data_IF_278179449665
#
_entry.id   IF_278179449665
#
_cell.length_a   1.000
_cell.length_b   1.000
_cell.length_c   1.000
_cell.angle_alpha   90.00
_cell.angle_beta   90.00
_cell.angle_gamma   90.00
#
_symmetry.space_group_name_H-M   'P 1'
#
loop_
_entity.id
_entity.type
_entity.pdbx_description
1 polymer ?
#
# COMPACT_ATOMS: atom_id res chain seq x y z
N UNK A 1 -2.67 -34.48 -25.91
CA UNK A 1 -2.79 -33.19 -26.78
C UNK A 1 -2.23 -33.02 -28.33
N UNK A 2 -2.86 -33.75 -29.33
CA UNK A 2 -2.47 -33.78 -30.74
C UNK A 2 -1.25 -32.24 -31.03
N UNK A 3 -0.26 -32.47 -31.60
CA UNK A 3 0.45 -31.40 -31.97
C UNK A 3 -0.51 -31.05 -33.47
N UNK A 4 -0.88 -29.51 -33.07
CA UNK A 4 -2.07 -29.33 -34.55
C UNK A 4 -1.08 -28.76 -35.60
N UNK A 5 -1.64 -29.64 -36.56
CA UNK A 5 -0.74 -30.23 -37.95
C UNK A 5 -0.63 -28.65 -38.80
N UNK A 6 0.91 -28.92 -39.56
CA UNK A 6 0.97 -27.03 -39.99
C UNK A 6 0.28 -26.77 -41.28
N UNK A 7 0.01 -25.40 -41.40
CA UNK A 7 -0.79 -25.31 -42.25
C UNK A 7 -0.18 -25.27 -43.53
N UNK A 8 -0.89 -26.08 -44.28
CA UNK A 8 -0.01 -25.99 -45.66
C UNK A 8 0.55 -25.00 -46.09
N UNK A 9 2.02 -24.74 -46.59
CA UNK A 9 2.60 -23.94 -47.64
C UNK A 9 3.13 -22.87 -46.39
N UNK A 10 2.88 -22.79 -45.32
CA UNK A 10 3.85 -21.89 -44.61
C UNK A 10 5.40 -21.93 -44.28
N UNK A 11 5.95 -20.69 -44.74
CA UNK A 11 7.37 -21.20 -44.16
C UNK A 11 7.96 -21.55 -42.72
N UNK A 12 8.93 -22.44 -42.80
CA UNK A 12 9.29 -22.89 -41.14
C UNK A 12 9.40 -21.91 -40.13
N UNK A 13 10.68 -20.48 -40.77
CA UNK A 13 10.52 -19.61 -40.19
C UNK A 13 9.36 -18.73 -39.81
N UNK A 14 8.26 -18.58 -40.35
CA UNK A 14 6.84 -17.83 -40.03
C UNK A 14 6.57 -18.92 -38.86
N UNK A 15 6.58 -20.03 -39.37
CA UNK A 15 5.69 -21.21 -38.24
C UNK A 15 6.12 -20.66 -37.06
N UNK A 16 7.54 -20.93 -36.94
CA UNK A 16 8.44 -20.35 -35.44
C UNK A 16 8.39 -19.49 -34.93
N UNK A 17 8.08 -18.37 -35.58
CA UNK A 17 7.97 -16.67 -35.20
C UNK A 17 6.38 -16.75 -34.93
N UNK A 18 5.28 -17.23 -35.35
CA UNK A 18 4.05 -17.23 -34.81
C UNK A 18 3.90 -18.03 -33.69
N UNK A 19 4.87 -19.28 -33.33
CA UNK A 19 4.65 -19.70 -32.17
C UNK A 19 5.08 -19.03 -31.25
N UNK A 20 6.53 -18.64 -31.03
CA UNK A 20 6.79 -17.59 -30.43
C UNK A 20 6.06 -16.33 -30.08
N UNK A 21 5.22 -16.06 -31.13
CA UNK A 21 4.51 -14.92 -30.55
C UNK A 21 3.34 -15.34 -29.62
N UNK A 22 2.95 -16.68 -30.10
CA UNK A 22 1.14 -16.95 -29.13
C UNK A 22 2.06 -17.71 -28.14
N UNK A 23 3.30 -18.02 -27.59
CA UNK A 23 3.96 -18.54 -26.31
C UNK A 23 4.15 -16.84 -25.65
N UNK A 24 4.59 -15.96 -25.86
CA UNK A 24 4.45 -14.21 -25.22
C UNK A 24 3.48 -14.24 -25.47
N UNK A 25 2.60 -14.15 -26.12
CA UNK A 25 1.01 -13.38 -25.47
C UNK A 25 0.17 -14.57 -24.63
N UNK A 26 0.77 -15.62 -24.46
CA UNK A 26 -0.25 -16.49 -23.33
C UNK A 26 0.77 -16.35 -22.09
N UNK A 27 1.49 -15.87 -22.57
CA UNK A 27 2.66 -15.47 -21.09
C UNK A 27 1.74 -14.23 -20.40
N UNK A 28 1.91 -13.24 -21.31
CA UNK A 28 1.23 -11.76 -20.80
C UNK A 28 0.22 -12.42 -20.58
N UNK A 29 -0.50 -12.69 -21.21
CA UNK A 29 -2.47 -13.21 -20.53
C UNK A 29 -2.11 -13.79 -19.16
N UNK A 30 -1.54 -14.73 -19.30
CA UNK A 30 -1.39 -15.63 -17.74
C UNK A 30 -0.77 -14.54 -16.37
N UNK A 31 -0.09 -13.97 -16.98
CA UNK A 31 0.61 -12.84 -15.54
C UNK A 31 -0.72 -11.46 -15.16
N UNK A 32 -1.26 -10.77 -16.73
CA UNK A 32 -2.57 -10.33 -16.23
C UNK A 32 -3.54 -10.91 -15.70
N UNK A 33 -3.72 -12.33 -15.83
CA UNK A 33 -4.52 -13.04 -15.23
C UNK A 33 -4.54 -13.06 -13.57
N UNK A 34 -3.04 -13.39 -13.65
CA UNK A 34 -2.59 -13.64 -11.81
C UNK A 34 -2.77 -12.43 -11.66
N UNK A 35 -2.49 -11.25 -12.23
CA UNK A 35 -2.06 -9.68 -11.48
C UNK A 35 -3.68 -9.48 -11.05
N UNK A 36 -4.63 -9.61 -11.79
CA UNK A 36 -5.87 -9.44 -11.35
C UNK A 36 -6.90 -10.48 -10.88
N UNK A 37 -6.65 -11.71 -10.75
CA UNK A 37 -7.18 -12.65 -9.39
C UNK A 37 -7.93 -11.87 -8.75
N UNK A 38 -6.61 -11.50 -7.67
CA UNK A 38 -7.56 -11.32 -6.15
C UNK A 38 -7.63 -9.89 -6.57
N UNK A 39 -8.07 -8.77 -6.90
CA UNK A 39 -8.64 -7.72 -7.23
C UNK A 39 -10.34 -7.76 -7.93
N UNK A 40 -10.39 -8.88 -8.41
CA UNK A 40 -11.41 -9.53 -9.75
C UNK A 40 -12.43 -10.59 -8.06
N UNK A 41 -11.56 -11.14 -7.81
CA UNK A 41 -12.28 -11.90 -6.48
C UNK A 41 -12.92 -11.26 -5.16
N UNK A 42 -11.90 -10.01 -4.86
CA UNK A 42 -12.95 -8.71 -4.22
C UNK A 42 -13.53 -8.45 -4.35
N UNK A 43 -13.88 -7.71 -5.63
CA UNK A 43 -15.11 -7.05 -6.15
C UNK A 43 -16.20 -8.61 -6.47
N UNK A 44 -16.01 -9.71 -6.62
CA UNK A 44 -17.70 -10.48 -6.90
C UNK A 44 -17.34 -11.15 -5.08
N UNK A 45 -16.48 -10.91 -3.97
CA UNK A 45 -16.99 -11.46 -3.19
C UNK A 45 -17.77 -10.23 -2.37
N UNK A 46 -17.60 -8.89 -2.48
CA UNK A 46 -18.37 -8.22 -1.98
C UNK A 46 -17.60 -7.57 -0.96
N UNK A 47 -16.59 -7.74 -0.76
CA UNK A 47 -15.33 -7.63 0.14
C UNK A 47 -15.59 -5.46 0.28
N UNK A 48 -15.44 -5.15 -1.11
CA UNK A 48 -16.06 -3.50 -1.22
C UNK A 48 -17.39 -3.53 -1.85
N UNK A 49 -17.74 -2.29 -0.89
CA UNK A 49 -19.32 -1.29 -1.16
C UNK A 49 -19.00 -0.47 -2.71
N UNK A 50 -19.77 -1.38 -3.23
CA UNK A 50 -19.79 -0.95 -4.99
C UNK A 50 -20.94 0.26 -5.21
N UNK A 51 -21.87 0.11 -4.03
CA UNK A 51 -22.86 1.06 -4.06
C UNK A 51 -23.33 1.91 -3.39
N UNK A 52 -22.60 2.12 -2.47
CA UNK A 52 -22.40 3.61 -1.37
C UNK A 52 -21.84 4.40 -1.59
N UNK A 53 -22.56 6.03 -2.32
CA UNK A 53 -21.92 7.05 -2.60
C UNK A 53 -20.90 7.58 -1.47
N UNK A 54 -19.97 8.23 -1.66
CA UNK A 54 -18.86 8.29 -0.32
C UNK A 54 -19.43 9.36 0.99
N UNK A 55 -20.05 10.00 0.40
CA UNK A 55 -20.29 10.80 0.82
C UNK A 55 -21.54 10.68 2.06
N UNK A 56 -22.27 9.05 1.64
CA UNK A 56 -23.27 8.34 2.67
C UNK A 56 -22.37 7.47 3.31
N UNK A 57 -21.68 7.50 3.18
CA UNK A 57 -20.73 6.29 3.60
C UNK A 57 -20.77 6.85 5.44
N UNK A 58 -21.04 5.85 5.65
CA UNK A 58 -21.63 5.71 7.49
C UNK A 58 -19.99 5.61 8.45
N UNK A 59 -19.87 6.60 9.35
CA UNK A 59 -18.61 6.97 9.96
C UNK A 59 -18.61 5.72 11.12
N UNK A 60 -17.72 5.30 11.53
CA UNK A 60 -17.92 4.37 12.55
C UNK A 60 -15.76 4.32 13.17
N UNK A 61 -15.88 3.42 14.26
CA UNK A 61 -14.56 3.03 14.77
C UNK A 61 -14.90 1.65 14.49
N UNK A 62 -13.03 0.95 14.37
CA UNK A 62 -12.94 -0.15 14.59
C UNK A 62 -12.69 -0.86 16.05
N UNK A 63 -12.06 0.25 17.30
CA UNK A 63 -12.28 -0.12 18.08
C UNK A 63 -11.11 -0.92 18.56
N UNK A 64 -9.51 -0.61 17.65
CA UNK A 64 -8.61 -1.41 17.62
C UNK A 64 -7.52 -0.17 18.34
N UNK A 65 -7.55 1.16 18.73
CA UNK A 65 -7.10 1.71 19.03
C UNK A 65 -7.15 1.94 20.90
N UNK A 66 -6.67 1.78 21.97
CA UNK A 66 -6.33 2.42 23.00
C UNK A 66 -7.20 3.67 23.69
N UNK A 67 -8.28 3.92 24.24
CA UNK A 67 -8.79 4.83 25.12
C UNK A 67 -7.95 5.86 25.62
N UNK A 68 -7.40 7.29 24.82
CA UNK A 68 -6.55 7.66 25.39
C UNK A 68 -6.74 8.74 26.75
N UNK A 69 -8.22 8.31 27.53
CA UNK A 69 -8.55 8.40 28.47
C UNK A 69 -7.84 7.57 29.67
N UNK A 70 -7.44 6.51 29.29
CA UNK A 70 -7.35 4.78 30.30
C UNK A 70 -5.52 4.73 30.09
N UNK A 71 -5.25 4.70 28.47
CA UNK A 71 -3.75 4.43 28.41
C UNK A 71 -3.04 5.87 28.29
N UNK A 72 -2.22 5.63 29.51
CA UNK A 72 -1.25 6.77 30.16
C UNK A 72 0.10 6.34 28.82
N UNK A 73 0.06 5.63 28.40
CA UNK A 73 1.70 5.03 27.74
C UNK A 73 1.56 5.76 26.54
N UNK A 74 2.81 5.97 25.94
CA UNK A 74 2.58 6.65 24.32
C UNK A 74 2.69 5.30 23.69
N UNK A 75 1.66 5.85 21.98
CA UNK A 75 1.01 5.04 21.62
C UNK A 75 1.47 6.02 20.10
N UNK A 76 1.65 4.38 19.20
CA UNK A 76 2.24 4.64 17.91
C UNK A 76 1.60 3.35 16.90
N UNK A 77 0.49 4.03 16.18
CA UNK A 77 -0.06 2.94 14.67
C UNK A 77 0.02 3.24 13.63
N UNK A 78 0.05 1.82 12.89
CA UNK A 78 0.06 2.77 10.93
C UNK A 78 -1.25 1.90 11.09
N UNK A 79 -2.59 2.27 10.53
CA UNK A 79 -3.48 1.71 9.90
C UNK A 79 -3.73 1.98 8.13
N UNK A 80 -4.66 0.58 7.80
CA UNK A 80 -5.01 1.14 6.51
C UNK A 80 -6.28 0.27 6.30
N UNK A 81 -6.78 1.09 5.38
CA UNK A 81 -8.37 0.82 5.44
C UNK A 81 -8.40 0.92 3.65
N UNK A 82 -9.15 -0.30 2.81
CA UNK A 82 -9.21 -0.33 1.35
C UNK A 82 -10.21 1.21 1.29
N UNK A 83 -9.23 1.27 -0.03
CA UNK A 83 -9.85 2.56 -0.96
C UNK A 83 -11.43 2.40 -0.92
N UNK A 84 -12.05 3.64 -1.41
CA UNK A 84 -13.47 4.32 -2.07
C UNK A 84 -13.97 3.07 -2.91
N UNK A 85 -15.26 2.23 -2.63
CA UNK A 85 -15.62 1.56 -4.21
C UNK A 85 -14.53 0.53 -4.68
N UNK A 86 -14.99 0.67 -6.18
CA UNK A 86 -13.95 -0.11 -6.73
C UNK A 86 -12.50 -0.17 -6.48
N UNK A 87 -11.71 0.96 -6.09
CA UNK A 87 -10.59 1.17 -5.69
C UNK A 87 -10.16 0.32 -4.76
N UNK A 88 -11.01 0.32 -3.79
CA UNK A 88 -10.85 -0.90 -2.32
C UNK A 88 -10.48 -2.23 -2.92
N UNK A 89 -10.75 -2.99 -4.36
CA UNK A 89 -10.13 -4.04 -4.65
C UNK A 89 -8.72 -4.17 -4.99
N UNK A 90 -8.33 -2.82 -5.55
CA UNK A 90 -6.79 -2.77 -5.59
C UNK A 90 -5.79 -2.14 -4.54
N UNK A 91 -6.30 -1.14 -3.97
CA UNK A 91 -5.55 -0.24 -3.03
C UNK A 91 -6.09 0.02 -1.66
N UNK A 92 -5.37 0.57 -0.90
CA UNK A 92 -6.12 0.55 0.72
C UNK A 92 -5.40 2.58 0.98
N UNK A 93 -5.98 2.80 1.74
CA UNK A 93 -5.56 4.11 2.36
C UNK A 93 -4.72 4.15 3.69
N UNK A 94 -3.40 4.48 3.83
CA UNK A 94 -2.77 4.08 5.17
C UNK A 94 -2.48 5.48 5.61
N UNK A 95 -2.85 5.54 7.19
CA UNK A 95 -2.45 6.70 7.83
C UNK A 95 -1.63 6.45 8.91
N UNK A 96 -0.71 7.37 10.07
CA UNK A 96 -0.62 7.02 10.86
C UNK A 96 -1.00 7.83 12.02
N UNK A 97 -0.92 7.06 13.30
CA UNK A 97 -1.54 7.48 14.64
C UNK A 97 -0.83 7.72 15.58
N UNK A 98 -0.80 8.92 16.22
CA UNK A 98 0.04 8.75 17.43
C UNK A 98 -0.18 9.57 18.27
N UNK A 99 0.15 8.96 19.64
CA UNK A 99 -0.31 9.02 20.88
C UNK A 99 1.08 9.42 21.95
N UNK A 100 1.38 11.05 22.37
CA UNK A 100 2.60 10.97 23.23
C UNK A 100 2.08 10.31 24.65
N UNK A 101 3.10 9.93 25.21
CA UNK A 101 2.98 9.62 27.12
C UNK A 101 2.13 10.55 27.78
N UNK A 102 1.11 10.60 28.39
CA UNK A 102 0.25 11.44 29.28
C UNK A 102 -0.80 11.97 28.98
N UNK A 103 -0.72 12.03 26.93
CA UNK A 103 -1.71 12.79 25.96
C UNK A 103 -2.99 12.27 26.16
N UNK A 104 -3.80 12.85 26.42
CA UNK A 104 -5.38 12.93 25.97
C UNK A 104 -6.04 12.59 24.40
N UNK A 105 -5.28 12.42 24.00
CA UNK A 105 -5.85 12.74 22.14
C UNK A 105 -4.55 12.03 21.63
N UNK A 106 -4.90 11.56 20.31
CA UNK A 106 -4.40 11.25 19.53
C UNK A 106 -4.15 12.37 18.14
N UNK A 107 -2.78 12.29 17.53
CA UNK A 107 -2.92 12.76 16.10
C UNK A 107 -2.28 11.97 15.30
N UNK A 108 -2.91 11.84 14.16
CA UNK A 108 -3.02 11.40 13.04
C UNK A 108 -2.31 11.99 11.67
N UNK A 109 -1.22 11.84 11.03
CA UNK A 109 -0.67 11.78 9.70
C UNK A 109 -1.31 11.26 8.40
N UNK A 110 -1.58 11.62 7.60
CA UNK A 110 -1.84 11.07 6.21
C UNK A 110 -1.93 12.43 5.04
N UNK A 111 -2.17 11.66 3.84
CA UNK A 111 -1.96 12.01 2.31
C UNK A 111 -3.22 11.74 1.60
N UNK A 112 -4.24 13.13 1.58
CA UNK A 112 -5.45 13.21 1.24
C UNK A 112 -5.59 13.53 -0.40
N UNK A 113 -5.81 13.30 -1.46
CA UNK A 113 -5.74 13.62 -2.71
C UNK A 113 -6.87 14.82 -3.27
N UNK A 114 -7.97 14.45 -2.57
CA UNK A 114 -8.90 15.35 -3.01
C UNK A 114 -8.63 16.88 -2.32
N UNK A 115 -7.94 16.57 -1.39
CA UNK A 115 -7.62 17.93 -0.82
C UNK A 115 -6.70 18.85 -1.99
N UNK A 116 -5.45 18.12 -1.95
CA UNK A 116 -4.55 18.49 -3.26
C UNK A 116 -5.42 19.15 -4.57
N UNK A 117 -6.47 18.24 -4.60
CA UNK A 117 -7.16 18.45 -6.16
C UNK A 117 -8.25 19.87 -5.68
N UNK A 118 -8.36 20.59 -4.33
CA UNK A 118 -9.09 21.70 -4.47
C UNK A 118 -8.05 22.50 -4.12
N UNK A 119 -6.89 23.00 -4.30
CA UNK A 119 -6.15 23.53 -3.66
C UNK A 119 -5.40 23.57 -2.47
N UNK A 120 -5.80 22.59 -1.53
CA UNK A 120 -5.39 22.77 -0.36
C UNK A 120 -3.85 21.79 -0.29
N UNK A 121 -3.39 21.65 0.60
CA UNK A 121 -2.43 20.57 0.95
C UNK A 121 -2.50 19.26 1.29
N UNK A 122 -1.84 18.33 0.26
CA UNK A 122 -2.37 16.91 0.47
C UNK A 122 -2.04 15.90 1.85
N UNK A 123 -1.01 16.90 2.54
CA UNK A 123 -0.36 16.02 3.36
C UNK A 123 -1.65 16.94 4.72
N UNK A 124 -1.98 16.06 5.24
CA UNK A 124 -2.94 16.49 6.86
C UNK A 124 -2.34 16.20 8.07
N UNK A 125 -2.52 17.15 8.86
CA UNK A 125 -2.40 16.15 10.47
C UNK A 125 -3.48 16.93 11.27
N UNK A 126 -4.24 15.94 12.20
CA UNK A 126 -5.00 16.05 12.89
C UNK A 126 -5.01 16.34 13.94
N UNK A 127 -5.45 16.87 15.37
CA UNK A 127 -5.15 16.60 16.09
C UNK A 127 -6.31 16.31 16.82
N UNK A 128 -6.60 15.06 17.81
CA UNK A 128 -8.11 15.30 18.39
C UNK A 128 -8.83 13.82 17.59
N UNK A 129 -8.35 13.50 16.14
CA UNK A 129 -8.72 12.39 15.52
C UNK A 129 -8.97 11.05 16.00
N UNK A 130 -10.02 10.46 15.41
CA UNK A 130 -10.85 9.18 15.83
C UNK A 130 -9.56 8.72 14.81
N UNK A 131 -8.38 8.11 15.59
CA UNK A 131 -7.15 6.77 15.29
C UNK A 131 -7.89 5.93 14.15
N UNK A 132 -8.71 5.40 14.89
CA UNK A 132 -8.75 4.24 14.21
C UNK A 132 -10.71 3.55 13.36
N UNK A 133 -10.58 5.17 12.86
CA UNK A 133 -11.72 5.74 12.43
C UNK A 133 -12.00 4.67 10.99
N UNK A 134 -13.72 4.53 10.45
CA UNK A 134 -13.66 3.99 9.25
C UNK A 134 -13.11 4.78 8.16
N UNK A 135 -12.57 4.34 6.78
CA UNK A 135 -12.10 5.40 5.50
C UNK A 135 -13.01 5.01 4.74
N UNK A 136 -14.46 6.07 4.44
CA UNK A 136 -15.63 5.79 3.69
C UNK A 136 -16.12 4.56 4.13
N UNK A 137 -16.45 3.95 5.50
CA UNK A 137 -17.29 2.69 5.48
C UNK A 137 -16.11 1.69 5.60
N UNK A 138 -14.84 1.98 4.98
CA UNK A 138 -14.57 0.43 5.29
C UNK A 138 -13.55 0.81 6.61
N UNK A 139 -13.88 -0.23 7.25
CA UNK A 139 -12.94 -0.29 8.12
C UNK A 139 -11.34 -0.51 8.20
N UNK A 140 -10.68 0.00 9.46
CA UNK A 140 -9.28 -0.04 9.13
C UNK A 140 -8.87 -1.17 9.70
N UNK A 141 -7.43 -1.99 9.29
CA UNK A 141 -6.93 -2.92 10.05
C UNK A 141 -5.67 -2.25 10.46
N UNK A 142 -5.04 -2.97 11.70
CA UNK A 142 -3.80 -2.19 12.29
C UNK A 142 -2.64 -2.91 12.02
N UNK A 143 -1.51 -2.23 10.57
CA UNK A 143 -0.50 -2.39 10.43
C UNK A 143 0.65 -2.86 11.58
N UNK A 144 1.06 -2.06 11.94
CA UNK A 144 1.68 -1.64 13.33
C UNK A 144 1.81 -1.40 14.80
N UNK A 145 1.82 -1.62 15.27
CA UNK A 145 1.34 -1.21 16.98
C UNK A 145 2.92 -1.08 17.66
N UNK A 146 3.10 0.02 18.61
CA UNK A 146 4.31 0.24 19.19
C UNK A 146 3.62 0.90 20.87
N UNK A 147 4.10 0.26 21.76
CA UNK A 147 3.16 0.87 22.95
C UNK A 147 4.68 1.49 23.85
N UNK A 148 4.15 2.12 24.86
CA UNK A 148 5.48 2.85 25.95
C UNK A 148 7.06 3.31 25.67
N UNK A 149 7.84 3.11 26.01
CA UNK A 149 9.17 3.91 25.74
C UNK A 149 9.35 4.18 24.18
N UNK A 150 9.38 2.57 23.94
CA UNK A 150 9.81 2.64 22.12
C UNK A 150 8.97 3.65 21.13
N UNK A 151 7.23 3.47 21.82
CA UNK A 151 6.66 4.79 20.96
C UNK A 151 6.57 5.83 21.11
N UNK A 152 7.23 6.33 22.10
CA UNK A 152 7.83 7.89 22.54
C UNK A 152 8.60 7.82 21.49
N UNK A 153 9.96 7.25 21.67
CA UNK A 153 10.99 7.27 20.89
C UNK A 153 10.44 7.40 19.60
N UNK A 154 9.78 7.05 19.15
CA UNK A 154 9.38 6.88 17.55
C UNK A 154 8.25 7.84 17.48
N UNK A 155 7.26 8.66 18.36
CA UNK A 155 7.07 10.14 18.09
C UNK A 155 7.46 11.07 17.70
N UNK A 156 8.27 11.15 18.15
CA UNK A 156 10.15 12.36 17.82
C UNK A 156 10.18 12.05 16.51
N UNK A 157 10.67 11.45 16.15
CA UNK A 157 10.99 11.08 14.80
C UNK A 157 10.15 10.54 13.77
N UNK A 158 9.13 10.31 13.79
CA UNK A 158 7.68 10.32 13.03
C UNK A 158 7.41 11.82 12.49
N UNK A 159 7.17 12.49 13.75
CA UNK A 159 7.30 14.09 13.56
C UNK A 159 8.23 14.59 12.85
N UNK A 160 9.41 14.23 13.11
CA UNK A 160 10.54 14.90 12.09
C UNK A 160 10.60 14.72 11.05
N UNK A 161 10.23 13.36 10.50
CA UNK A 161 10.48 13.04 9.35
C UNK A 161 8.81 13.42 8.85
N UNK A 162 7.68 13.57 9.08
CA UNK A 162 6.48 14.12 8.82
C UNK A 162 6.95 15.19 8.15
N UNK A 163 7.44 16.36 9.07
CA UNK A 163 7.87 18.10 8.72
C UNK A 163 8.61 17.86 7.34
N UNK A 164 9.79 16.89 7.41
CA UNK A 164 10.85 16.78 6.03
C UNK A 164 10.28 16.11 5.01
N UNK A 165 8.35 15.67 4.60
CA UNK A 165 7.93 15.09 3.94
C UNK A 165 8.17 15.61 2.35
N UNK A 166 8.73 15.17 1.19
CA UNK A 166 8.97 15.85 0.45
C UNK A 166 7.73 16.75 -0.83
N UNK A 167 7.03 16.08 -0.60
CA UNK A 167 5.60 16.23 -1.15
C UNK A 167 4.06 16.72 -0.81
N UNK A 168 4.22 17.70 0.55
CA UNK A 168 3.12 18.02 1.20
C UNK A 168 1.92 18.29 0.82
N UNK A 169 1.73 18.91 -0.71
CA UNK A 169 0.86 20.02 -1.47
C UNK A 169 0.87 18.92 -2.68
N UNK A 170 1.87 18.06 -3.02
CA UNK A 170 1.29 16.96 -4.14
C UNK A 170 0.87 15.48 -4.31
N UNK A 171 -0.57 15.31 -5.05
CA UNK A 171 -0.77 13.96 -4.98
C UNK A 171 -1.15 13.44 -6.36
N UNK A 172 -0.96 12.58 -6.88
CA UNK A 172 -0.51 11.57 -7.57
C UNK A 172 -1.24 9.99 -7.29
N UNK A 173 -2.64 9.66 -7.71
CA UNK A 173 -3.07 8.43 -7.38
C UNK A 173 -2.26 7.15 -7.92
N UNK A 174 -1.72 7.01 -8.70
CA UNK A 174 -0.20 5.99 -8.86
C UNK A 174 0.25 7.30 -10.41
N UNK A 175 1.90 6.53 -10.42
CA UNK A 175 2.38 5.89 -9.48
C UNK A 175 2.89 6.30 -8.48
N UNK A 176 2.54 7.80 -7.87
CA UNK A 176 2.70 8.63 -6.57
C UNK A 176 3.42 10.06 -6.86
N UNK A 177 3.10 10.93 -6.00
CA UNK A 177 3.15 10.88 -4.20
C UNK A 177 1.47 10.06 -4.19
N UNK A 178 1.43 9.09 -3.31
CA UNK A 178 0.15 9.36 -2.51
C UNK A 178 0.30 8.91 -1.11
N UNK A 179 -0.57 8.16 -0.70
CA UNK A 179 -1.35 8.48 0.65
C UNK A 179 0.04 7.23 0.91
N UNK A 180 -0.07 5.76 0.43
CA UNK A 180 1.16 5.18 0.68
C UNK A 180 2.59 5.18 0.35
N UNK A 181 2.98 5.99 -0.53
CA UNK A 181 4.04 7.13 -0.80
C UNK A 181 4.11 7.51 0.42
N UNK A 182 3.96 8.01 1.40
CA UNK A 182 3.73 9.03 2.22
C UNK A 182 4.23 8.17 3.64
N UNK A 183 2.96 7.22 3.84
CA UNK A 183 3.67 6.22 4.81
C UNK A 183 4.95 5.33 4.62
N UNK A 184 5.11 4.93 3.38
CA UNK A 184 6.15 4.21 2.95
C UNK A 184 7.43 4.64 3.03
N UNK A 185 7.68 6.26 2.86
CA UNK A 185 8.76 7.22 3.19
C UNK A 185 8.62 7.67 4.59
N UNK A 186 7.63 8.02 5.59
CA UNK A 186 8.23 7.68 6.80
C UNK A 186 8.28 6.83 7.53
N UNK A 187 8.35 5.44 6.98
CA UNK A 187 8.71 4.50 7.47
C UNK A 187 10.44 4.18 7.11
N UNK A 188 10.81 4.51 6.08
CA UNK A 188 12.05 4.38 5.61
C UNK A 188 12.83 5.37 6.35
N UNK A 189 12.25 6.14 6.74
CA UNK A 189 12.68 7.57 7.80
C UNK A 189 13.06 7.05 9.05
N UNK A 190 12.31 6.37 9.24
CA UNK A 190 12.03 5.83 10.70
C UNK A 190 12.00 4.11 10.69
N UNK A 191 13.06 4.02 10.83
CA UNK A 191 13.41 1.97 10.42
C UNK A 191 12.63 1.58 11.93
N UNK A 192 13.26 1.97 12.66
CA UNK A 192 12.33 1.33 13.93
C UNK A 192 10.92 1.14 13.96
N UNK A 193 10.16 2.18 13.14
CA UNK A 193 8.88 1.79 13.19
C UNK A 193 8.64 0.35 12.57
N UNK A 194 9.07 -0.43 12.13
CA UNK A 194 9.28 -1.93 11.33
C UNK A 194 7.70 -1.86 10.41
N UNK A 195 7.49 -1.24 9.92
CA UNK A 195 6.07 -1.17 8.69
C UNK A 195 6.36 -2.33 7.68
N UNK A 196 5.67 -3.26 7.38
CA UNK A 196 5.43 -4.09 6.24
C UNK A 196 3.68 -3.45 5.86
N UNK A 197 3.96 -3.21 4.76
CA UNK A 197 3.32 -2.52 3.87
C UNK A 197 2.53 -3.95 2.52
N UNK A 198 1.00 -3.92 2.92
CA UNK A 198 0.66 -4.95 1.65
C UNK A 198 0.67 -4.72 0.51
N UNK A 199 0.44 -5.42 -0.22
CA UNK A 199 0.72 -5.43 -1.79
C UNK A 199 -0.32 -4.21 -2.69
N UNK A 200 -1.25 -4.34 -1.71
CA UNK A 200 -2.37 -3.72 -1.98
C UNK A 200 -1.88 -1.85 -1.37
N UNK A 201 -0.56 -1.70 -0.91
CA UNK A 201 -0.61 -0.28 -0.63
C UNK A 201 0.26 -0.16 -2.13
N UNK A 202 -0.76 0.44 -2.86
CA UNK A 202 -0.18 0.76 -4.44
C UNK A 202 0.63 2.73 -4.58
N UNK A 203 1.96 2.31 -5.06
CA UNK A 203 2.63 3.65 -4.72
C UNK A 203 3.43 3.09 -3.50
N UNK A 204 3.55 2.50 -2.55
CA UNK A 204 4.89 1.83 -1.54
C UNK A 204 6.12 2.26 -2.50
N UNK A 205 6.05 1.52 -3.13
CA UNK A 205 7.81 1.39 -4.24
C UNK A 205 8.03 2.60 -4.65
N UNK A 206 7.19 3.57 -4.89
CA UNK A 206 7.41 4.90 -6.02
C UNK A 206 8.34 5.49 -5.04
N UNK A 207 9.43 6.04 -5.05
CA UNK A 207 10.77 6.74 -4.20
C UNK A 207 11.30 7.82 -4.84
N UNK A 208 10.33 8.68 -5.73
CA UNK A 208 10.57 9.87 -6.45
C UNK A 208 10.85 10.08 -7.56
N UNK A 209 11.32 11.10 -8.42
CA UNK A 209 12.04 11.31 -9.70
C UNK A 209 13.31 10.35 -10.00
N UNK A 210 13.95 10.98 -8.72
CA UNK A 210 15.63 10.90 -8.60
C UNK A 210 16.16 9.55 -8.48
N UNK A 211 15.20 8.75 -7.30
CA UNK A 211 15.83 8.30 -6.32
C UNK A 211 15.11 6.39 -6.99
N UNK A 212 16.45 5.34 -7.25
CA UNK A 212 15.84 4.21 -7.94
C UNK A 212 16.24 3.08 -6.83
N UNK A 213 16.81 3.62 -5.80
CA UNK A 213 17.46 2.18 -4.34
C UNK A 213 16.92 3.28 -3.27
N UNK A 214 16.32 2.37 -2.31
CA UNK A 214 16.21 3.10 -1.02
C UNK A 214 15.88 1.54 -0.02
N UNK A 215 16.06 1.38 1.32
CA UNK A 215 15.18 0.81 2.28
C UNK A 215 14.01 0.42 1.88
N UNK A 216 14.24 -0.83 2.26
CA UNK A 216 12.48 -1.35 2.18
C UNK A 216 11.72 -0.38 3.41
N UNK A 217 10.35 -0.14 3.16
CA UNK A 217 9.82 0.34 4.34
C UNK A 217 9.86 -0.28 5.91
N UNK A 218 10.02 -1.42 6.25
CA UNK A 218 10.03 -1.74 7.29
C UNK A 218 12.09 -1.90 7.61
N UNK A 219 12.71 -1.22 6.98
CA UNK A 219 14.29 -1.03 7.15
C UNK A 219 14.89 -2.55 6.81
N UNK A 220 14.20 -3.66 7.08
CA UNK A 220 15.17 -4.83 6.88
C UNK A 220 15.29 -5.52 5.60
N UNK A 221 15.60 -4.74 4.51
CA UNK A 221 16.31 -4.66 3.46
C UNK A 221 16.52 -3.78 2.17
N UNK A 222 16.09 -4.17 0.70
CA UNK A 222 16.62 -2.68 -0.24
C UNK A 222 15.19 -3.01 -1.08
N UNK A 223 14.72 -1.62 -1.42
CA UNK A 223 13.59 -2.02 -2.44
C UNK A 223 14.64 -1.09 -4.02
N UNK A 224 14.28 -1.26 -4.82
CA UNK A 224 14.87 -1.30 -6.29
C UNK A 224 13.21 -0.79 -6.87
N UNK A 225 13.15 0.74 -7.78
CA UNK A 225 11.87 1.09 -7.97
C UNK A 225 12.31 1.84 -9.30
N UNK A 226 11.53 1.28 -10.51
CA UNK A 226 11.45 2.42 -11.82
C UNK A 226 10.34 3.28 -12.09
N UNK A 227 10.61 4.85 -10.80
CA UNK A 227 9.64 5.29 -10.89
C UNK A 227 8.54 4.39 -10.62
N UNK A 228 8.24 3.56 -9.64
CA UNK A 228 6.67 3.15 -9.36
C UNK A 228 5.85 2.26 -10.57
N UNK A 229 6.86 2.28 -11.94
CA UNK A 229 6.27 1.26 -12.84
C UNK A 229 6.85 0.29 -12.94
N UNK A 230 8.06 -0.60 -12.26
CA UNK A 230 8.21 -1.52 -12.21
C UNK A 230 9.28 -1.85 -10.63
N UNK A 231 8.79 -2.48 -9.66
CA UNK A 231 10.10 -2.51 -9.11
C UNK A 231 10.37 -4.20 -8.10
N UNK A 232 10.82 -3.87 -7.54
CA UNK A 232 11.40 -5.56 -6.60
C UNK A 232 11.56 -5.17 -5.14
N UNK A 233 11.42 -5.49 -4.32
CA UNK A 233 11.69 -5.72 -2.55
C UNK A 233 12.25 -6.97 -2.43
N UNK A 234 13.41 -6.73 -1.65
CA UNK A 234 14.09 -7.83 -0.89
C UNK A 234 14.59 -7.60 0.24
N UNK A 235 13.74 -7.99 1.30
CA UNK A 235 13.59 -7.55 2.85
C UNK A 235 13.44 -8.66 3.36
N UNK A 236 13.92 -8.83 5.29
CA UNK A 236 13.28 -9.95 5.35
C UNK A 236 11.52 -9.64 6.38
N UNK A 237 10.95 -8.62 6.44
CA UNK A 237 9.80 -8.49 6.57
C UNK A 237 8.62 -8.51 5.17
N UNK A 238 9.31 -7.59 4.56
CA UNK A 238 8.47 -8.28 3.17
C UNK A 238 8.39 -9.20 2.64
N UNK A 239 9.81 -9.96 2.68
CA UNK A 239 9.96 -10.91 1.78
C UNK A 239 10.10 -10.37 0.63
N UNK A 240 10.25 -11.74 -0.51
CA UNK A 240 10.54 -11.03 -1.72
C UNK A 240 9.31 -10.86 -2.72
N UNK A 241 9.10 -9.67 -3.12
CA UNK A 241 7.99 -8.92 -3.49
C UNK A 241 8.40 -8.33 -5.15
N UNK A 242 7.43 -8.33 -6.62
CA UNK A 242 7.80 -7.77 -7.49
C UNK A 242 6.49 -6.83 -7.51
N UNK A 243 6.93 -5.36 -7.92
CA UNK A 243 5.85 -4.88 -8.40
C UNK A 243 5.79 -4.56 -9.83
N UNK A 244 4.24 -4.68 -10.63
CA UNK A 244 4.87 -3.91 -11.68
C UNK A 244 3.19 -2.89 -12.25
N UNK A 245 3.38 -1.91 -12.49
CA UNK A 245 2.45 -0.94 -12.85
C UNK A 245 1.53 -0.71 -11.42
N UNK A 246 1.89 -0.96 -10.30
CA UNK A 246 1.54 -0.56 -8.99
C UNK A 246 0.80 -2.18 -8.42
N UNK A 247 1.04 -3.39 -9.09
CA UNK A 247 0.60 -4.59 -8.91
C UNK A 247 1.56 -4.92 -7.94
N UNK A 248 1.45 -5.50 -6.98
CA UNK A 248 2.47 -6.23 -6.46
C UNK A 248 2.25 -7.94 -6.06
N UNK A 249 3.26 -8.61 -6.40
CA UNK A 249 2.81 -10.30 -6.19
C UNK A 249 4.75 -10.37 -5.57
N UNK A 250 4.31 -11.34 -4.68
CA UNK A 250 5.62 -11.98 -3.90
C UNK A 250 5.64 -13.05 -3.20
N UNK A 251 6.16 -13.05 -2.11
CA UNK A 251 6.17 -14.24 -1.26
C UNK A 251 6.80 -14.03 0.26
N UNK A 252 6.18 -13.72 1.60
CA UNK A 252 6.67 -13.89 2.76
C UNK A 252 7.27 -14.79 2.94
N UNK A 253 8.79 -14.83 3.28
CA UNK A 253 9.27 -16.10 3.38
C UNK A 253 8.95 -16.59 5.13
N UNK A 254 8.63 -15.35 6.41
CA UNK A 254 8.20 -16.08 7.47
C UNK A 254 7.02 -16.51 7.53
N UNK A 255 6.21 -16.49 7.01
CA UNK A 255 5.10 -16.91 7.53
C UNK A 255 4.55 -18.15 5.70
N UNK A 256 5.37 -18.44 4.85
CA UNK A 256 5.45 -18.65 4.09
C UNK A 256 4.19 -18.66 2.85
N UNK A 257 3.64 -17.59 2.88
CA UNK A 257 2.61 -17.15 2.20
C UNK A 257 2.96 -16.29 1.12
N UNK A 258 1.15 -16.43 0.05
CA UNK A 258 1.93 -15.99 -0.82
C UNK A 258 1.24 -14.19 -1.02
N UNK A 259 1.96 -13.45 -1.30
CA UNK A 259 1.53 -11.74 -1.14
C UNK A 259 0.96 -11.11 -2.97
N UNK A 260 -0.70 -11.08 -2.89
CA UNK A 260 -1.21 -10.54 -4.55
C UNK A 260 -1.86 -9.66 -4.08
N UNK A 261 -1.36 -9.14 -4.92
CA UNK A 261 -2.61 -7.86 -5.51
C UNK A 261 -4.22 -8.27 -4.87
N UNK A 262 -4.97 -6.99 -4.36
CA UNK A 262 -6.27 -7.39 -3.92
C UNK A 262 -6.16 -7.88 -2.43
N UNK A 263 -5.48 -9.32 -2.31
CA UNK A 263 -5.43 -10.04 -0.85
C UNK A 263 -4.33 -9.36 0.10
N UNK A 264 -4.85 -8.14 0.68
CA UNK A 264 -3.68 -7.37 0.71
C UNK A 264 -3.11 -7.92 2.40
N UNK A 265 -3.94 -8.75 2.94
CA UNK A 265 -3.66 -9.28 4.48
C UNK A 265 -3.71 -10.32 4.42
#
# INVERSE_FOLDING_TARGET
>A
MRPHAPIRGMPAVLADQLRRAWWALAAVLGLVALLLAGPLSVLASGQVDLATPWYAAQPGRAGLAPDPAVERGAVVQVYGARAVRWRGAFAIHPWIAVKPEGATAYTTYQVIGWRAMRGGRALVITEGAEPDRHWYGAAPQLLVEHRGPAAQALIERIDAAVQRYPWPDAYRAWPGPNSNTFVAWVAREVPGLGLDLPPTAIGKDWLGPATLVARAPSGTGWQLSLWGLAGATVAREEGLELQLLGLGVGVDVNDARLRLPGWGW
#
